data_IF_438338951037
#
_entry.id   IF_438338951037
#
_cell.length_a   1.000
_cell.length_b   1.000
_cell.length_c   1.000
_cell.angle_alpha   90.00
_cell.angle_beta   90.00
_cell.angle_gamma   90.00
#
_symmetry.space_group_name_H-M   'P 1'
#
loop_
_entity.id
_entity.type
_entity.pdbx_description
1 polymer ?
#
# COMPACT_ATOMS: atom_id res chain seq x y z
N UNK A 1 -42.89 -24.22 -7.22
CA UNK A 1 -41.81 -25.91 -7.40
C UNK A 1 -40.57 -25.79 -7.65
N UNK A 2 -39.79 -26.71 -6.39
CA UNK A 2 -38.56 -26.62 -6.45
C UNK A 2 -37.49 -26.35 -8.11
N UNK A 3 -36.77 -25.89 -8.82
CA UNK A 3 -36.35 -26.17 -10.36
C UNK A 3 -35.02 -26.58 -10.44
N UNK A 4 -34.79 -27.72 -8.89
CA UNK A 4 -33.54 -28.50 -8.84
C UNK A 4 -33.65 -29.38 -7.85
N UNK A 5 -33.50 -30.53 -8.00
CA UNK A 5 -32.96 -31.50 -7.04
C UNK A 5 -31.88 -31.27 -5.76
N UNK A 6 -31.70 -32.08 -5.29
CA UNK A 6 -30.71 -31.81 -4.21
C UNK A 6 -29.41 -32.26 -4.95
N UNK A 7 -29.64 -33.35 -5.98
CA UNK A 7 -28.33 -33.74 -6.63
C UNK A 7 -28.11 -33.43 -7.40
N UNK A 8 -28.76 -32.51 -8.40
CA UNK A 8 -28.25 -31.21 -9.86
C UNK A 8 -27.90 -29.72 -8.71
N UNK A 9 -28.15 -29.47 -7.20
CA UNK A 9 -27.37 -28.90 -6.37
C UNK A 9 -26.16 -29.10 -6.39
N UNK A 10 -25.86 -29.91 -6.30
CA UNK A 10 -24.58 -30.44 -6.07
C UNK A 10 -23.25 -30.65 -6.78
N UNK A 11 -23.58 -30.74 -8.33
CA UNK A 11 -23.54 -30.43 -9.51
C UNK A 11 -23.55 -29.34 -10.47
N UNK A 12 -24.30 -28.67 -9.63
CA UNK A 12 -24.35 -26.61 -10.88
C UNK A 12 -22.79 -26.54 -11.11
N UNK A 13 -22.40 -26.26 -12.50
CA UNK A 13 -21.12 -25.51 -12.63
C UNK A 13 -21.02 -24.67 -12.33
N UNK A 14 -22.00 -23.72 -12.19
CA UNK A 14 -21.94 -22.36 -11.90
C UNK A 14 -23.37 -21.72 -11.25
N UNK A 15 -23.52 -22.09 -9.50
CA UNK A 15 -24.56 -21.95 -8.90
C UNK A 15 -24.91 -20.53 -8.84
N UNK A 16 -23.53 -19.58 -8.92
CA UNK A 16 -24.26 -18.20 -8.82
C UNK A 16 -25.02 -17.77 -10.01
N UNK A 17 -24.15 -17.97 -11.26
CA UNK A 17 -25.41 -18.03 -12.98
C UNK A 17 -27.20 -18.61 -12.47
N UNK A 18 -26.87 -20.02 -11.87
CA UNK A 18 -28.10 -20.66 -12.60
C UNK A 18 -29.11 -20.04 -11.21
N UNK A 19 -28.75 -19.65 -9.69
CA UNK A 19 -29.31 -19.66 -8.79
C UNK A 19 -30.04 -18.07 -8.51
N UNK A 20 -28.30 -16.81 -8.86
CA UNK A 20 -28.69 -15.69 -8.33
C UNK A 20 -29.70 -15.19 -9.76
N UNK A 21 -29.09 -15.29 -10.99
CA UNK A 21 -29.26 -14.39 -12.02
C UNK A 21 -31.18 -14.43 -12.10
N UNK A 22 -31.66 -15.82 -11.77
CA UNK A 22 -32.69 -15.63 -12.02
C UNK A 22 -33.56 -15.20 -10.82
N UNK A 23 -34.65 -14.53 -11.27
CA UNK A 23 -35.11 -13.47 -9.90
C UNK A 23 -35.19 -14.58 -8.68
N UNK A 24 -36.05 -15.68 -9.01
CA UNK A 24 -36.86 -16.54 -7.90
C UNK A 24 -35.98 -17.56 -7.48
N UNK A 25 -35.36 -18.11 -8.56
CA UNK A 25 -35.01 -19.52 -8.54
C UNK A 25 -33.96 -19.71 -7.24
N UNK A 26 -33.17 -18.89 -6.45
CA UNK A 26 -32.54 -18.84 -5.63
C UNK A 26 -33.57 -19.63 -4.17
N UNK A 27 -35.00 -18.61 -4.21
CA UNK A 27 -35.99 -18.61 -2.87
C UNK A 27 -36.54 -19.85 -3.32
N UNK A 28 -37.29 -20.27 -4.46
CA UNK A 28 -37.89 -21.64 -4.95
C UNK A 28 -37.17 -22.75 -4.55
N UNK A 29 -35.80 -23.09 -4.60
CA UNK A 29 -34.89 -23.92 -4.13
C UNK A 29 -34.44 -23.83 -2.62
N UNK A 30 -34.94 -23.06 -2.05
CA UNK A 30 -34.78 -22.80 -0.79
C UNK A 30 -34.57 -24.05 -0.03
N UNK A 31 -35.46 -25.02 -0.01
CA UNK A 31 -35.70 -26.17 0.77
C UNK A 31 -34.74 -27.49 0.30
N UNK A 32 -34.42 -27.32 -1.26
CA UNK A 32 -33.67 -28.30 -1.72
C UNK A 32 -32.00 -27.93 -1.08
N UNK A 33 -31.73 -26.39 -0.96
CA UNK A 33 -30.64 -25.96 -0.55
C UNK A 33 -29.92 -26.31 0.70
N UNK A 34 -31.49 -26.36 1.49
CA UNK A 34 -31.40 -26.63 3.05
C UNK A 34 -31.48 -28.38 3.36
N UNK A 35 -31.66 -29.12 2.48
CA UNK A 35 -31.54 -30.57 2.36
C UNK A 35 -30.16 -30.92 1.90
N UNK A 36 -28.96 -30.29 1.67
CA UNK A 36 -27.66 -30.21 1.03
C UNK A 36 -27.15 -30.51 2.71
N UNK A 37 -26.00 -31.83 2.57
CA UNK A 37 -25.21 -32.19 3.40
C UNK A 37 -24.20 -30.57 3.57
N UNK A 38 -23.43 -30.48 5.21
CA UNK A 38 -22.61 -29.72 5.18
C UNK A 38 -22.14 -28.96 4.82
N UNK A 39 -20.82 -30.08 3.96
CA UNK A 39 -19.76 -29.81 3.18
C UNK A 39 -20.42 -29.55 1.78
N UNK A 40 -21.60 -29.94 1.18
CA UNK A 40 -21.92 -29.43 -0.28
C UNK A 40 -22.54 -28.15 0.02
N UNK A 41 -23.33 -27.91 1.25
CA UNK A 41 -23.55 -26.33 1.47
C UNK A 41 -22.20 -25.68 1.65
N UNK A 42 -20.86 -25.63 1.90
CA UNK A 42 -20.18 -24.88 1.71
C UNK A 42 -19.50 -24.88 0.33
N UNK A 43 -19.64 -26.36 -0.33
CA UNK A 43 -19.20 -26.11 -1.40
C UNK A 43 -19.96 -25.46 -2.71
N UNK A 44 -21.07 -25.64 -2.55
CA UNK A 44 -22.13 -24.80 -3.29
C UNK A 44 -21.72 -23.31 -3.16
N UNK A 45 -21.65 -22.75 -1.77
CA UNK A 45 -21.68 -21.37 -1.43
C UNK A 45 -20.16 -21.06 -2.19
N UNK A 46 -19.53 -21.52 -1.78
CA UNK A 46 -17.97 -21.59 -2.45
C UNK A 46 -18.05 -21.10 -3.78
N UNK A 47 -18.38 -22.25 -4.54
CA UNK A 47 -18.92 -22.09 -6.19
C UNK A 47 -19.35 -20.57 -6.14
N UNK A 48 -20.76 -20.20 -6.18
CA UNK A 48 -21.39 -19.03 -5.68
C UNK A 48 -20.53 -17.29 -5.33
N UNK A 49 -19.91 -17.50 -4.73
CA UNK A 49 -19.03 -16.54 -3.97
C UNK A 49 -18.07 -16.27 -4.84
N UNK A 50 -17.84 -17.33 -5.48
CA UNK A 50 -16.18 -17.16 -6.08
C UNK A 50 -16.49 -16.63 -7.50
N UNK A 51 -18.01 -16.61 -8.26
CA UNK A 51 -18.15 -16.47 -9.24
C UNK A 51 -18.67 -14.94 -9.52
N UNK A 52 -19.37 -14.71 -8.27
CA UNK A 52 -20.13 -13.51 -8.08
C UNK A 52 -19.33 -12.11 -8.43
N UNK A 53 -19.42 -11.39 -9.67
CA UNK A 53 -18.43 -10.20 -9.74
C UNK A 53 -18.90 -9.14 -7.98
N UNK A 54 -17.54 -8.50 -8.20
CA UNK A 54 -17.02 -7.45 -7.41
C UNK A 54 -18.30 -6.62 -7.27
N UNK A 55 -18.73 -6.05 -8.45
CA UNK A 55 -20.22 -5.02 -8.26
C UNK A 55 -21.08 -5.76 -7.95
N UNK A 56 -21.67 -6.54 -7.63
CA UNK A 56 -22.99 -7.53 -7.62
C UNK A 56 -22.92 -8.43 -6.08
N UNK A 57 -21.71 -8.16 -5.47
CA UNK A 57 -21.43 -8.60 -4.24
C UNK A 57 -22.80 -8.50 -2.70
N UNK A 58 -22.82 -7.03 -3.29
CA UNK A 58 -23.89 -6.84 -2.28
C UNK A 58 -25.81 -6.70 -2.24
N UNK A 59 -25.58 -7.14 -3.80
CA UNK A 59 -26.99 -7.87 -4.54
C UNK A 59 -27.51 -9.38 -3.69
N UNK A 60 -26.09 -9.62 -4.06
CA UNK A 60 -26.02 -11.47 -3.48
C UNK A 60 -26.42 -11.53 -1.73
N UNK A 61 -25.75 -10.48 -1.57
CA UNK A 61 -25.81 -10.32 0.13
C UNK A 61 -27.44 -10.32 0.51
N UNK A 62 -27.61 -9.34 -0.52
CA UNK A 62 -29.24 -9.30 -0.20
C UNK A 62 -30.35 -10.12 -0.09
N UNK A 63 -29.83 -10.96 -1.62
CA UNK A 63 -30.72 -11.85 -2.30
C UNK A 63 -30.49 -13.18 -1.33
N UNK A 64 -29.08 -13.25 -0.55
CA UNK A 64 -29.26 -14.64 0.55
C UNK A 64 -30.44 -14.27 1.65
N UNK A 65 -30.79 -13.16 2.01
CA UNK A 65 -31.58 -12.96 3.34
C UNK A 65 -32.90 -13.49 3.14
N UNK A 66 -33.49 -13.86 1.57
CA UNK A 66 -34.54 -14.55 0.72
C UNK A 66 -34.38 -15.86 1.38
N UNK A 67 -33.34 -16.87 1.97
CA UNK A 67 -33.09 -17.99 1.93
C UNK A 67 -33.62 -18.18 3.65
N UNK A 68 -33.47 -16.85 4.49
CA UNK A 68 -33.51 -17.32 5.78
C UNK A 68 -34.83 -17.41 6.20
N UNK A 69 -34.69 -18.27 7.63
CA UNK A 69 -36.28 -18.56 7.79
C UNK A 69 -35.99 -19.36 9.60
N UNK A 70 -37.40 -19.26 10.20
CA UNK A 70 -37.44 -19.15 11.60
C UNK A 70 -36.39 -20.36 12.47
N UNK A 71 -35.76 -21.19 11.49
CA UNK A 71 -35.18 -22.76 12.26
C UNK A 71 -34.33 -22.93 11.64
N UNK A 72 -33.43 -21.43 11.77
CA UNK A 72 -32.02 -21.24 10.99
C UNK A 72 -31.48 -21.58 12.10
N UNK A 73 -30.00 -22.34 11.80
CA UNK A 73 -28.70 -22.87 12.25
C UNK A 73 -28.07 -22.32 11.52
N UNK A 74 -26.46 -22.57 12.70
CA UNK A 74 -25.15 -22.85 11.93
C UNK A 74 -24.70 -22.99 10.97
N UNK A 75 -25.43 -24.35 10.54
CA UNK A 75 -25.69 -25.20 9.13
C UNK A 75 -26.25 -24.72 8.21
N UNK A 76 -27.64 -23.89 8.46
CA UNK A 76 -28.11 -23.40 7.43
C UNK A 76 -27.70 -22.84 6.22
N UNK A 77 -28.43 -23.28 5.11
CA UNK A 77 -27.81 -22.48 3.69
C UNK A 77 -27.24 -20.75 3.72
N UNK A 78 -28.18 -20.29 4.25
CA UNK A 78 -28.23 -19.00 4.38
C UNK A 78 -27.32 -18.27 5.64
N UNK A 79 -26.70 -19.32 6.63
CA UNK A 79 -25.54 -18.99 7.27
C UNK A 79 -24.38 -18.70 6.88
N UNK A 80 -24.04 -20.59 6.13
CA UNK A 80 -23.16 -20.82 5.34
C UNK A 80 -22.55 -19.69 4.15
N UNK A 81 -23.85 -19.47 3.52
CA UNK A 81 -23.40 -18.57 2.56
C UNK A 81 -23.10 -17.29 2.97
N UNK A 82 -23.66 -16.17 4.04
CA UNK A 82 -23.53 -15.70 4.60
C UNK A 82 -22.11 -15.37 5.18
N UNK A 83 -21.38 -16.23 5.65
CA UNK A 83 -20.13 -16.85 5.81
C UNK A 83 -19.09 -16.96 4.76
N UNK A 84 -18.81 -17.48 3.95
CA UNK A 84 -18.80 -17.32 2.88
C UNK A 84 -18.45 -15.79 1.84
N UNK A 85 -19.57 -15.26 2.00
CA UNK A 85 -19.58 -13.70 1.74
C UNK A 85 -18.76 -12.84 2.83
N UNK A 86 -18.66 -13.16 3.59
CA UNK A 86 -18.18 -12.74 4.59
C UNK A 86 -16.32 -12.49 4.78
N UNK A 87 -15.99 -14.10 4.17
CA UNK A 87 -14.38 -14.24 4.26
C UNK A 87 -14.23 -13.63 2.91
N UNK A 88 -15.01 -13.65 1.70
CA UNK A 88 -14.66 -12.89 0.84
C UNK A 88 -14.48 -11.28 0.71
N UNK A 89 -15.21 -10.69 1.82
CA UNK A 89 -15.30 -9.24 1.80
C UNK A 89 -14.01 -8.65 2.80
N UNK A 90 -13.93 -9.43 3.60
CA UNK A 90 -12.59 -9.21 4.41
C UNK A 90 -11.85 -9.88 3.80
N UNK A 91 -11.08 -10.30 2.54
CA UNK A 91 -10.12 -10.33 2.16
C UNK A 91 -9.64 -9.37 0.80
N UNK A 92 -11.04 -8.75 0.45
CA UNK A 92 -11.24 -7.69 -0.17
C UNK A 92 -10.56 -6.38 0.42
N UNK A 93 -11.10 -6.47 1.47
CA UNK A 93 -10.97 -5.47 2.48
C UNK A 93 -9.43 -4.92 2.62
N UNK A 94 -8.71 -5.78 2.97
CA UNK A 94 -7.04 -6.15 3.11
C UNK A 94 -6.55 -6.14 1.95
N UNK A 95 -7.13 -6.27 0.47
CA UNK A 95 -6.50 -5.98 -0.51
C UNK A 95 -7.09 -4.77 -0.99
N UNK A 96 -7.69 -4.35 -0.40
CA UNK A 96 -8.01 -2.63 -0.65
C UNK A 96 -6.97 -1.41 -0.62
N UNK A 97 -6.40 -0.73 -1.75
CA UNK A 97 -5.69 0.17 -1.45
C UNK A 97 -6.00 1.36 -0.62
N UNK A 98 -7.20 1.40 -0.37
CA UNK A 98 -7.96 2.89 0.23
C UNK A 98 -7.82 2.30 1.54
N UNK A 99 -8.05 1.14 2.05
CA UNK A 99 -8.37 0.76 3.38
C UNK A 99 -6.93 1.56 4.59
N UNK A 100 -6.89 1.97 5.32
CA UNK A 100 -6.01 2.57 6.11
C UNK A 100 -5.25 1.87 6.63
N UNK A 101 -6.40 0.47 7.39
CA UNK A 101 -6.08 -0.03 8.18
C UNK A 101 -6.52 -2.10 8.01
N UNK A 102 -5.89 -2.53 6.76
CA UNK A 102 -6.41 -3.60 6.13
C UNK A 102 -5.99 -5.18 7.46
N UNK A 103 -4.83 -4.95 8.29
CA UNK A 103 -4.63 -5.88 8.87
C UNK A 103 -5.27 -5.92 10.14
N UNK A 104 -6.86 -5.36 10.75
CA UNK A 104 -7.57 -5.34 11.48
C UNK A 104 -8.31 -6.51 10.94
N UNK A 105 -8.82 -6.83 9.61
CA UNK A 105 -9.52 -7.87 9.69
C UNK A 105 -8.46 -9.47 10.02
N UNK A 106 -7.15 -9.11 10.52
CA UNK A 106 -6.49 -10.41 10.95
C UNK A 106 -6.05 -10.33 12.21
N UNK A 107 -6.39 -8.65 13.20
CA UNK A 107 -5.94 -8.54 14.36
C UNK A 107 -6.89 -8.71 15.39
N UNK A 108 -6.98 -8.80 17.02
CA UNK A 108 -7.60 -8.81 17.78
C UNK A 108 -9.04 -9.91 17.41
N UNK A 109 -9.91 -9.04 18.35
CA UNK A 109 -11.23 -10.32 18.90
C UNK A 109 -11.80 -10.70 17.72
N UNK A 110 -11.96 -9.72 16.43
CA UNK A 110 -12.27 -9.38 14.90
C UNK A 110 -12.00 -10.51 14.39
N UNK A 111 -10.70 -11.67 14.61
CA UNK A 111 -9.98 -12.66 13.81
C UNK A 111 -10.96 -13.45 14.06
N UNK A 112 -10.78 -14.80 13.04
CA UNK A 112 -11.73 -15.63 13.33
C UNK A 112 -10.87 -17.06 12.29
N UNK A 113 -9.92 -17.63 12.82
CA UNK A 113 -9.46 -18.55 12.39
C UNK A 113 -10.45 -19.65 11.66
N UNK A 114 -11.41 -20.00 12.32
CA UNK A 114 -12.37 -21.33 12.21
C UNK A 114 -13.23 -20.92 10.74
N UNK A 115 -13.51 -18.84 10.75
CA UNK A 115 -14.26 -19.14 9.38
C UNK A 115 -13.24 -19.36 8.28
N UNK A 116 -12.00 -18.65 8.14
CA UNK A 116 -11.25 -18.91 7.18
C UNK A 116 -10.58 -20.24 6.60
N UNK A 117 -10.87 -21.10 7.90
CA UNK A 117 -10.31 -22.80 7.64
C UNK A 117 -11.79 -23.59 7.03
N UNK A 118 -13.18 -23.34 7.83
CA UNK A 118 -14.14 -23.56 6.48
C UNK A 118 -14.17 -23.78 5.29
N UNK A 119 -13.98 -22.63 4.50
CA UNK A 119 -14.06 -22.06 3.73
C UNK A 119 -12.54 -22.03 2.78
N UNK A 120 -11.86 -23.51 3.15
CA UNK A 120 -10.34 -23.57 2.84
C UNK A 120 -10.26 -23.05 1.42
N UNK A 121 -11.06 -23.61 -0.22
CA UNK A 121 -10.90 -23.68 -1.45
C UNK A 121 -11.11 -21.90 -1.71
N UNK A 122 -12.32 -21.31 -1.14
CA UNK A 122 -12.84 -19.85 -1.02
C UNK A 122 -11.40 -19.05 -0.65
N UNK A 123 -10.82 -19.58 0.54
CA UNK A 123 -9.43 -18.62 1.21
C UNK A 123 -8.65 -18.77 -0.03
N UNK A 124 -8.13 -19.87 -0.46
CA UNK A 124 -7.12 -20.15 -1.34
C UNK A 124 -7.23 -19.32 -2.84
N UNK A 125 -7.85 -19.29 -3.16
CA UNK A 125 -8.19 -18.41 -4.59
C UNK A 125 -8.17 -16.97 -4.56
N UNK A 126 -9.14 -16.52 -3.47
CA UNK A 126 -9.26 -15.62 -3.27
C UNK A 126 -7.80 -14.95 -3.02
N UNK A 127 -7.52 -15.83 -1.78
CA UNK A 127 -6.12 -15.06 -1.91
C UNK A 127 -4.79 -14.72 -2.86
N UNK A 128 -5.16 -15.74 -3.77
CA UNK A 128 -4.36 -16.12 -4.80
C UNK A 128 -4.62 -14.75 -5.89
N UNK A 129 -5.65 -14.40 -6.02
CA UNK A 129 -6.35 -13.89 -7.24
C UNK A 129 -5.70 -12.43 -6.41
N UNK A 130 -5.90 -12.15 -5.61
CA UNK A 130 -5.34 -10.47 -4.77
C UNK A 130 -4.17 -10.41 -4.15
N UNK A 131 -3.44 -11.51 -4.27
CA UNK A 131 -1.83 -11.92 -3.83
C UNK A 131 -1.45 -10.63 -3.30
N UNK A 132 -0.56 -9.94 -4.54
CA UNK A 132 0.18 -8.56 -4.54
C UNK A 132 -0.46 -7.41 -3.80
N UNK A 133 -1.30 -7.67 -4.45
CA UNK A 133 -2.35 -6.65 -3.30
C UNK A 133 -2.49 -6.58 -1.98
N UNK A 134 -2.66 -7.80 -1.67
CA UNK A 134 -2.83 -8.11 0.02
C UNK A 134 -1.21 -7.72 0.37
N UNK A 135 -0.39 -8.35 -0.14
CA UNK A 135 0.89 -8.46 0.59
C UNK A 135 1.88 -6.65 0.76
N UNK A 136 0.99 -5.87 -0.60
CA UNK A 136 1.17 -4.60 -0.71
C UNK A 136 1.23 -3.92 0.62
N UNK A 137 -0.66 -4.11 0.70
CA UNK A 137 -0.82 -3.58 1.64
C UNK A 137 -0.89 -3.88 3.59
N UNK A 138 -0.51 -5.04 3.29
CA UNK A 138 -0.31 -5.47 4.70
C UNK A 138 0.80 -4.87 5.12
N UNK A 139 2.01 -5.24 4.26
CA UNK A 139 3.37 -4.50 4.87
C UNK A 139 3.78 -3.30 5.02
N UNK A 140 2.75 -2.28 4.11
CA UNK A 140 3.26 -0.90 3.99
C UNK A 140 2.53 -0.63 5.41
N UNK A 141 1.01 -0.89 5.70
CA UNK A 141 0.11 -0.36 6.97
C UNK A 141 0.44 -0.98 7.96
N UNK A 142 0.98 -1.95 8.08
CA UNK A 142 1.05 -2.52 9.54
C UNK A 142 2.13 -2.20 10.18
N UNK A 143 2.01 -1.97 11.57
CA UNK A 143 2.68 -1.58 12.52
C UNK A 143 4.02 -2.38 13.25
N UNK A 144 5.60 -1.99 13.11
CA UNK A 144 6.16 -3.01 13.48
C UNK A 144 5.76 -4.20 14.77
N UNK A 145 5.33 -3.35 15.87
CA UNK A 145 4.72 -3.81 16.70
C UNK A 145 3.53 -5.05 16.36
N UNK A 146 2.79 -4.67 15.39
CA UNK A 146 1.73 -6.12 15.25
C UNK A 146 2.15 -7.21 13.94
N UNK A 147 3.58 -6.95 13.60
CA UNK A 147 3.91 -7.99 12.86
C UNK A 147 3.76 -9.54 12.93
N UNK A 148 4.22 -9.22 14.33
CA UNK A 148 4.18 -10.85 14.79
C UNK A 148 2.85 -11.24 14.90
N UNK A 149 1.67 -10.52 15.52
CA UNK A 149 0.44 -10.85 15.77
C UNK A 149 -0.40 -11.56 14.51
N UNK A 150 0.00 -10.57 13.64
CA UNK A 150 0.21 -11.02 12.18
C UNK A 150 0.21 -12.21 11.50
N UNK A 151 1.59 -11.90 11.62
CA UNK A 151 2.00 -13.59 11.29
C UNK A 151 1.41 -14.92 11.93
N UNK A 152 1.07 -14.43 13.05
CA UNK A 152 0.69 -15.71 13.66
C UNK A 152 -0.91 -16.02 13.05
N UNK A 153 -1.83 -15.00 13.11
CA UNK A 153 -2.88 -15.24 12.68
C UNK A 153 -2.97 -15.38 10.82
N UNK A 154 -1.87 -14.94 10.63
CA UNK A 154 -1.93 -15.62 8.97
C UNK A 154 -1.55 -17.22 8.90
N UNK A 155 -0.66 -17.45 9.85
CA UNK A 155 -0.52 -18.79 9.96
C UNK A 155 -1.63 -19.83 10.41
N UNK A 156 -2.67 -19.30 11.14
CA UNK A 156 -3.92 -19.65 11.71
C UNK A 156 -5.08 -20.13 10.74
N UNK A 157 -5.60 -18.96 10.00
CA UNK A 157 -6.60 -18.47 9.27
C UNK A 157 -6.40 -18.91 7.91
N UNK A 158 -5.09 -18.26 7.14
CA UNK A 158 -4.80 -18.35 6.54
C UNK A 158 -3.65 -19.27 6.05
N UNK A 159 -3.37 -20.03 6.57
CA UNK A 159 -2.85 -21.57 6.28
C UNK A 159 -3.21 -22.09 4.88
N UNK A 160 -2.21 -22.61 4.48
CA UNK A 160 -1.88 -23.56 2.75
C UNK A 160 -2.15 -22.24 2.13
N UNK A 161 -2.21 -20.66 1.94
CA UNK A 161 -2.22 -20.03 1.17
C UNK A 161 -0.81 -19.51 0.91
N UNK A 162 -0.54 -18.80 0.27
CA UNK A 162 0.68 -18.27 -0.73
C UNK A 162 1.17 -16.81 0.13
N UNK A 163 0.30 -16.66 0.67
CA UNK A 163 0.11 -15.10 1.55
C UNK A 163 1.67 -14.89 2.77
N UNK A 164 1.65 -16.33 3.59
CA UNK A 164 1.84 -16.03 4.77
C UNK A 164 3.59 -16.05 3.83
N UNK A 165 4.10 -16.78 3.72
CA UNK A 165 5.61 -17.47 2.42
C UNK A 165 5.79 -15.71 2.02
N UNK A 166 5.29 -15.10 1.14
CA UNK A 166 5.33 -13.61 0.73
C UNK A 166 5.11 -12.72 1.63
N UNK A 167 4.22 -12.59 2.50
CA UNK A 167 4.48 -11.37 3.68
C UNK A 167 5.47 -11.81 4.30
N UNK A 168 6.49 -12.91 4.33
CA UNK A 168 7.43 -12.94 5.35
C UNK A 168 8.87 -12.33 5.01
N UNK A 169 8.67 -12.64 3.59
CA UNK A 169 9.78 -12.00 2.10
C UNK A 169 9.77 -10.06 2.28
N UNK A 170 8.17 -9.89 1.98
CA UNK A 170 8.15 -8.66 2.44
C UNK A 170 8.77 -7.83 3.22
N UNK A 171 8.37 -8.56 4.84
CA UNK A 171 8.54 -7.98 5.71
C UNK A 171 10.30 -7.90 5.96
N UNK A 172 11.53 -9.31 5.08
CA UNK A 172 12.42 -8.89 4.90
C UNK A 172 12.47 -7.55 4.02
N UNK A 173 12.06 -7.16 3.29
CA UNK A 173 12.39 -6.29 2.41
C UNK A 173 12.08 -4.82 3.12
N UNK A 174 10.87 -5.16 3.81
CA UNK A 174 10.50 -3.64 4.69
C UNK A 174 11.78 -3.31 5.76
N UNK A 175 12.15 -4.09 5.90
CA UNK A 175 13.20 -3.92 7.19
C UNK A 175 14.37 -3.07 6.20
N UNK A 176 14.79 -4.19 5.24
CA UNK A 176 16.14 -4.03 4.44
C UNK A 176 15.59 -2.19 3.86
N UNK A 177 14.83 -1.90 3.29
CA UNK A 177 14.53 -0.18 2.97
C UNK A 177 14.18 0.72 4.13
N UNK A 178 13.61 0.06 5.36
CA UNK A 178 13.78 1.12 6.45
C UNK A 178 15.19 1.50 7.10
N UNK A 179 15.91 0.44 6.76
CA UNK A 179 17.55 0.50 6.98
C UNK A 179 17.94 1.69 5.83
N UNK A 180 17.75 1.25 4.65
CA UNK A 180 18.22 2.33 3.36
C UNK A 180 17.95 3.76 3.80
N UNK A 181 16.84 4.19 4.10
CA UNK A 181 16.27 5.17 4.74
C UNK A 181 16.93 6.06 6.18
N UNK A 182 17.82 4.89 6.95
CA UNK A 182 18.27 5.19 7.66
C UNK A 182 19.35 6.33 8.33
N UNK A 183 20.12 6.43 9.29
CA UNK A 183 20.93 7.18 9.53
C UNK A 183 22.27 6.62 8.79
N UNK A 184 22.15 4.68 8.91
CA UNK A 184 23.41 4.29 8.86
C UNK A 184 22.68 2.84 7.28
N UNK A 185 22.56 3.57 6.17
CA UNK A 185 21.99 2.96 5.43
C UNK A 185 22.92 1.78 4.25
N UNK A 186 23.87 2.01 4.90
CA UNK A 186 25.45 1.10 4.68
C UNK A 186 24.69 -0.48 5.13
N UNK A 187 23.84 -0.47 6.33
CA UNK A 187 23.45 -1.75 6.80
C UNK A 187 22.63 -2.78 6.30
N UNK A 188 21.91 -2.21 5.51
CA UNK A 188 21.02 -2.41 4.62
C UNK A 188 22.00 -3.89 3.29
N UNK A 189 22.93 -3.56 3.25
CA UNK A 189 23.89 -4.11 2.35
C UNK A 189 25.17 -5.53 2.97
N UNK A 190 25.06 -5.18 4.19
CA UNK A 190 25.72 -5.58 5.07
C UNK A 190 25.27 -7.19 6.04
N UNK A 191 24.19 -6.47 6.04
CA UNK A 191 22.61 -7.38 6.35
C UNK A 191 23.21 -9.04 5.59
N UNK A 192 22.77 -9.89 6.78
CA UNK A 192 22.70 -11.30 6.12
C UNK A 192 21.36 -11.73 5.31
N UNK A 193 20.13 -10.57 5.16
CA UNK A 193 18.90 -10.84 4.90
C UNK A 193 19.26 -10.11 3.60
N UNK A 194 19.87 -9.66 2.88
CA UNK A 194 20.00 -9.02 1.60
C UNK A 194 20.22 -9.85 0.46
N UNK A 195 18.85 -9.69 -0.35
CA UNK A 195 18.69 -10.61 -1.35
C UNK A 195 18.12 -9.82 -2.61
N UNK A 196 18.64 -9.88 -3.34
CA UNK A 196 18.41 -8.45 -4.58
C UNK A 196 16.94 -9.07 -5.39
N UNK A 197 16.71 -10.19 -4.55
CA UNK A 197 15.67 -10.79 -5.86
C UNK A 197 14.01 -10.50 -5.01
N UNK A 198 14.19 -9.99 -4.04
CA UNK A 198 13.38 -9.09 -2.81
C UNK A 198 13.04 -7.97 -3.74
N UNK A 199 14.09 -7.24 -3.88
CA UNK A 199 13.74 -5.78 -4.20
C UNK A 199 12.78 -5.76 -5.67
N UNK A 200 13.45 -6.95 -6.48
CA UNK A 200 12.45 -6.84 -8.03
C UNK A 200 11.33 -7.65 -7.55
N UNK A 201 11.10 -8.61 -6.73
CA UNK A 201 9.95 -9.24 -6.35
C UNK A 201 8.50 -7.83 -5.94
N UNK A 202 9.46 -7.25 -5.39
CA UNK A 202 8.47 -6.03 -4.63
C UNK A 202 8.56 -5.20 -5.06
N UNK A 203 8.08 -4.58 -6.31
CA UNK A 203 8.60 -3.18 -6.93
C UNK A 203 8.06 -1.95 -6.27
N UNK A 204 6.57 -2.06 -6.24
CA UNK A 204 5.65 -1.18 -4.97
C UNK A 204 6.28 -0.98 -3.94
N UNK A 205 6.70 -1.90 -3.03
CA UNK A 205 7.50 -1.72 -1.59
C UNK A 205 8.19 -0.90 -2.29
N UNK A 206 9.28 -1.08 -2.77
CA UNK A 206 10.97 -0.37 -3.37
C UNK A 206 10.03 1.12 -3.83
N UNK A 207 9.55 1.03 -4.66
CA UNK A 207 9.05 2.64 -4.79
C UNK A 207 8.20 2.83 -3.91
N UNK A 208 8.05 2.93 -2.94
CA UNK A 208 7.31 3.95 -1.90
C UNK A 208 7.99 4.02 -0.63
N UNK A 209 9.30 3.53 -0.90
CA UNK A 209 10.60 3.87 0.18
C UNK A 209 11.65 4.81 -0.90
N UNK A 210 11.70 4.52 -1.68
CA UNK A 210 13.01 5.59 -2.65
C UNK A 210 12.00 5.98 -3.64
N UNK A 211 11.14 6.70 -3.97
CA UNK A 211 10.71 7.65 -4.70
C UNK A 211 10.78 8.89 -3.95
N UNK A 212 12.04 9.85 -4.24
CA UNK A 212 12.11 11.31 -3.94
C UNK A 212 13.17 11.79 -2.68
N UNK A 213 13.79 10.59 -2.10
CA UNK A 213 14.87 10.31 -1.26
C UNK A 213 16.05 9.76 -2.12
N UNK A 214 16.18 9.25 -3.39
CA UNK A 214 17.30 8.40 -3.57
C UNK A 214 18.51 9.08 -3.60
N UNK A 215 18.27 10.71 -3.32
CA UNK A 215 19.73 11.39 -3.85
C UNK A 215 20.15 11.53 -2.58
N UNK A 216 19.41 11.69 -1.14
CA UNK A 216 20.13 12.01 -0.14
C UNK A 216 20.62 10.52 0.89
N UNK A 217 19.69 9.35 0.45
CA UNK A 217 20.39 8.09 0.03
C UNK A 217 21.63 7.50 -0.32
N UNK A 218 21.58 8.20 -1.70
CA UNK A 218 22.85 7.65 -2.40
C UNK A 218 24.35 8.58 -1.64
N UNK A 219 24.15 9.85 -1.44
CA UNK A 219 25.15 11.17 -0.57
C UNK A 219 25.31 9.80 0.61
N UNK A 220 24.55 9.83 1.33
CA UNK A 220 25.10 9.20 3.03
C UNK A 220 25.28 7.61 2.43
N UNK A 221 25.33 6.78 1.62
CA UNK A 221 26.38 5.86 1.33
C UNK A 221 27.29 5.71 0.61
N UNK A 222 27.43 7.00 -0.21
CA UNK A 222 29.12 7.04 -0.64
C UNK A 222 30.00 8.05 0.73
N UNK A 223 29.53 8.18 1.35
CA UNK A 223 30.33 8.84 2.52
C UNK A 223 30.48 7.43 3.71
N UNK A 224 30.07 6.36 3.26
CA UNK A 224 30.16 4.77 4.01
C UNK A 224 31.48 4.83 3.92
N UNK A 225 32.41 4.03 4.76
CA UNK A 225 33.38 3.20 4.49
C UNK A 225 33.42 1.83 3.31
N UNK A 226 31.97 1.06 3.61
CA UNK A 226 31.66 -0.10 3.14
C UNK A 226 31.28 0.13 2.03
N UNK A 227 31.68 0.99 1.01
CA UNK A 227 31.56 1.37 0.00
C UNK A 227 32.15 0.10 -1.57
N UNK A 228 32.69 -0.63 -0.83
CA UNK A 228 33.14 -1.97 -2.35
C UNK A 228 31.27 -2.75 -1.98
N UNK A 229 31.12 -2.87 -1.01
CA UNK A 229 30.06 -4.12 -0.65
C UNK A 229 28.98 -3.06 -0.85
N UNK A 230 28.71 -1.99 -1.11
CA UNK A 230 27.76 -1.10 -1.32
C UNK A 230 27.34 -1.23 -2.76
N UNK A 231 28.58 -0.83 -3.67
CA UNK A 231 28.70 -0.66 -5.03
C UNK A 231 28.41 -2.21 -5.69
N UNK A 232 28.87 -3.30 -5.04
CA UNK A 232 28.61 -4.74 -5.77
C UNK A 232 26.86 -5.00 -4.94
N UNK A 233 26.44 -4.24 -4.29
CA UNK A 233 24.90 -4.41 -3.74
C UNK A 233 23.92 -3.82 -4.22
N UNK A 234 24.30 -2.46 -5.15
CA UNK A 234 23.49 -1.86 -6.15
C UNK A 234 24.01 -2.27 -7.58
N UNK A 235 24.55 -2.76 -7.72
CA UNK A 235 24.59 -3.17 -9.33
C UNK A 235 24.16 -4.47 -9.23
N UNK A 236 23.75 -5.49 -8.19
CA UNK A 236 22.93 -6.56 -8.05
C UNK A 236 21.18 -6.23 -8.19
N UNK A 237 21.10 -4.87 -8.06
CA UNK A 237 19.80 -4.38 -7.89
C UNK A 237 19.49 -3.76 -9.16
N UNK A 238 20.44 -3.52 -10.04
CA UNK A 238 20.05 -2.73 -11.48
C UNK A 238 19.06 -4.16 -11.85
N UNK A 239 17.93 -3.04 -12.72
CA UNK A 239 16.72 -3.60 -13.26
C UNK A 239 17.26 -4.35 -14.63
N UNK A 240 16.85 -5.42 -15.03
CA UNK A 240 17.69 -5.94 -16.67
C UNK A 240 17.24 -5.09 -17.68
N UNK A 241 15.92 -4.49 -17.41
CA UNK A 241 15.31 -3.90 -18.58
C UNK A 241 16.18 -2.10 -18.16
N UNK A 242 16.53 -1.63 -17.97
CA UNK A 242 17.05 -0.14 -17.98
C UNK A 242 15.74 0.94 -18.24
N UNK A 243 15.43 1.03 -17.23
CA UNK A 243 14.03 2.19 -17.45
C UNK A 243 14.75 2.94 -16.37
N UNK A 244 15.06 4.02 -17.27
CA UNK A 244 15.15 5.60 -16.46
C UNK A 244 14.57 6.06 -15.29
N UNK A 245 13.48 6.01 -15.13
CA UNK A 245 12.72 6.29 -14.25
C UNK A 245 12.50 5.05 -13.19
N UNK A 246 13.21 4.11 -12.88
CA UNK A 246 13.09 2.89 -12.04
C UNK A 246 13.76 3.75 -10.62
N UNK A 247 13.45 3.62 -9.12
CA UNK A 247 14.24 4.01 -8.61
C UNK A 247 15.49 3.55 -7.97
N UNK A 248 15.54 2.27 -8.37
CA UNK A 248 17.14 1.47 -8.11
C UNK A 248 17.54 1.90 -8.96
N UNK A 249 17.58 2.01 -10.09
CA UNK A 249 18.17 2.93 -11.41
C UNK A 249 18.57 3.98 -11.07
N UNK A 250 18.15 4.81 -10.65
CA UNK A 250 18.35 6.60 -10.38
C UNK A 250 19.40 6.06 -8.73
N UNK A 251 18.47 5.13 -8.06
CA UNK A 251 19.52 5.56 -6.33
C UNK A 251 20.86 5.48 -7.42
N UNK A 252 21.42 4.05 -8.20
CA UNK A 252 22.60 3.39 -8.05
C UNK A 252 23.48 4.92 -9.23
N UNK A 253 22.82 5.57 -10.03
CA UNK A 253 23.60 6.47 -10.61
C UNK A 253 23.68 7.78 -9.85
N UNK A 254 22.82 8.06 -8.96
CA UNK A 254 23.23 9.15 -7.96
C UNK A 254 24.51 8.39 -7.25
N UNK A 255 24.48 7.20 -6.72
CA UNK A 255 25.70 6.60 -6.04
C UNK A 255 26.94 6.87 -6.65
N UNK A 256 26.75 6.44 -7.81
CA UNK A 256 28.43 6.57 -8.25
C UNK A 256 28.67 8.11 -8.50
N UNK A 257 27.61 9.45 -8.70
CA UNK A 257 27.75 10.80 -8.80
C UNK A 257 29.00 10.85 -7.76
N UNK A 258 28.06 10.87 -6.22
CA UNK A 258 28.50 10.78 -5.17
C UNK A 258 29.60 10.41 -4.46
N UNK A 259 29.75 8.93 -4.92
CA UNK A 259 31.18 8.27 -4.67
C UNK A 259 32.02 9.29 -5.07
N UNK A 260 32.17 9.79 -6.84
CA UNK A 260 33.23 9.84 -7.17
C UNK A 260 33.55 11.40 -7.06
N UNK A 261 32.58 11.92 -6.28
CA UNK A 261 32.78 13.63 -5.40
C UNK A 261 33.30 13.27 -4.37
N UNK A 262 32.90 12.09 -3.60
CA UNK A 262 33.72 11.87 -1.94
C UNK A 262 35.12 11.69 -2.43
N UNK A 263 35.53 10.80 -2.88
CA UNK A 263 36.72 10.83 -3.49
C UNK A 263 37.78 11.79 -3.98
N UNK A 264 37.27 12.61 -5.05
CA UNK A 264 38.01 13.57 -5.26
C UNK A 264 37.71 14.37 -4.31
N UNK A 265 36.96 14.90 -2.86
CA UNK A 265 37.50 15.22 -1.73
C UNK A 265 38.35 14.95 -1.07
N UNK A 266 38.17 14.04 -0.79
CA UNK A 266 39.41 13.28 0.00
C UNK A 266 40.47 13.19 -0.47
N UNK A 267 40.54 13.22 -2.10
CA UNK A 267 42.12 13.61 -2.72
C UNK A 267 42.35 15.21 -2.23
N UNK A 268 41.65 15.65 -2.31
CA UNK A 268 42.03 17.55 -1.61
C UNK A 268 42.34 17.66 -0.19
N UNK A 269 41.54 17.01 0.56
CA UNK A 269 42.13 17.01 1.98
C UNK A 269 43.57 16.29 1.93
N UNK A 270 43.49 15.40 0.97
CA UNK A 270 45.24 14.87 1.72
C UNK A 270 46.46 15.68 1.55
N UNK A 271 46.08 16.43 -0.18
CA UNK A 271 46.91 17.24 -1.00
C UNK A 271 46.76 18.69 -0.09
N UNK A 272 45.95 19.28 0.21
CA UNK A 272 45.95 20.59 1.30
C UNK A 272 46.97 20.07 2.53
N UNK A 273 46.95 19.12 3.16
CA UNK A 273 47.86 18.79 4.26
C UNK A 273 49.44 19.05 3.95
N UNK A 274 50.23 19.04 2.84
CA UNK A 274 51.56 19.14 2.41
C UNK A 274 51.80 20.27 2.01
N UNK A 275 51.03 22.00 2.45
CA UNK A 275 51.31 23.07 2.18
C UNK A 275 51.24 23.66 3.40
N UNK A 276 51.98 23.27 4.74
CA UNK A 276 51.98 24.48 5.17
C UNK A 276 53.26 24.35 6.16
N UNK A 277 54.27 24.13 5.46
CA UNK A 277 55.46 24.57 6.26
C UNK A 277 56.55 25.48 5.23
N UNK A 278 56.29 26.22 5.29
CA UNK A 278 57.39 26.85 4.51
C UNK A 278 57.67 28.48 5.62
N UNK A 279 58.50 28.75 6.52
CA UNK A 279 58.35 29.70 7.31
C UNK A 279 58.97 31.30 6.31
N UNK A 280 58.28 31.87 6.00
CA UNK A 280 58.79 33.40 5.35
C UNK A 280 59.09 34.44 6.95
N UNK A 281 60.26 34.59 6.86
CA UNK A 281 60.62 35.58 7.75
C UNK A 281 60.44 37.01 7.56
N UNK A 282 60.01 37.73 8.09
CA UNK A 282 59.82 39.44 7.64
C UNK A 282 61.15 40.21 7.43
N UNK A 283 61.52 40.42 6.12
CA UNK A 283 62.74 41.38 6.14
C UNK A 283 62.26 42.64 5.57
N UNK A 284 62.18 43.43 6.15
CA UNK A 284 62.53 44.56 5.93
C UNK A 284 61.86 45.37 4.58
N UNK A 285 60.87 46.11 4.27
CA UNK A 285 60.40 47.36 3.40
C UNK A 285 60.62 48.35 4.16
N UNK A 286 61.69 49.32 3.50
CA UNK A 286 61.54 50.56 3.64
C UNK A 286 60.76 51.38 3.19
N UNK A 287 60.01 52.43 4.13
CA UNK A 287 59.55 54.03 3.64
C UNK A 287 59.76 54.43 2.66
N UNK A 288 58.85 54.54 1.59
CA UNK A 288 58.96 55.83 0.39
C UNK A 288 57.69 56.28 0.75
N UNK A 289 57.82 57.77 0.84
CA UNK A 289 56.50 58.78 0.84
C UNK A 289 55.96 58.88 0.01
N UNK A 290 54.51 59.51 0.14
CA UNK A 290 53.79 59.70 -0.99
C UNK A 290 53.87 61.22 -1.31
N UNK A 291 53.77 61.87 -2.67
CA UNK A 291 53.35 63.50 -3.22
C UNK A 291 52.95 62.99 -4.71
N UNK A 292 51.45 63.18 -4.57
CA UNK A 292 50.29 64.23 -5.11
C UNK A 292 50.11 64.41 -6.79
N UNK A 293 48.63 64.42 -6.98
CA UNK A 293 48.08 64.78 -8.29
C UNK A 293 47.30 63.96 -9.01
N UNK A 294 46.08 63.67 -8.71
CA UNK A 294 45.02 64.21 -9.46
C UNK A 294 45.09 64.21 -11.39
N UNK A 295 44.45 63.53 -11.78
CA UNK A 295 43.12 64.05 -12.71
C UNK A 295 41.79 63.09 -12.87
N UNK A 296 41.24 64.06 -12.86
CA UNK A 296 39.31 63.63 -12.67
C UNK A 296 39.51 63.48 -14.08
N UNK A 297 38.29 62.32 -14.74
CA UNK A 297 37.44 62.75 -15.62
C UNK A 297 36.25 61.30 -15.75
N UNK A 298 35.05 62.12 -14.95
CA UNK A 298 33.89 61.70 -14.95
C UNK A 298 33.42 61.02 -16.43
N UNK A 299 32.64 60.08 -16.67
CA UNK A 299 31.20 59.78 -17.73
C UNK A 299 30.44 59.19 -17.02
N UNK A 300 29.11 60.07 -16.69
CA UNK A 300 28.02 59.18 -16.12
C UNK A 300 27.26 58.59 -17.46
N UNK A 301 26.39 57.87 -17.24
CA UNK A 301 26.29 56.73 -17.83
C UNK A 301 25.25 56.69 -18.87
N UNK A 302 25.13 55.71 -19.49
CA UNK A 302 23.47 55.07 -20.43
C UNK A 302 23.20 54.38 -20.24
N UNK A 303 21.93 54.56 -19.58
CA UNK A 303 20.70 53.52 -19.56
C UNK A 303 20.71 52.67 -21.01
N UNK A 304 20.09 51.27 -21.16
CA UNK A 304 19.69 51.00 -21.95
C UNK A 304 18.89 49.34 -21.33
N UNK A 305 17.59 49.74 -21.59
CA UNK A 305 16.19 48.48 -21.66
C UNK A 305 16.71 47.57 -20.48
N UNK A 306 15.58 47.28 -19.52
CA UNK A 306 14.88 46.04 -19.15
C UNK A 306 13.70 45.71 -20.36
N UNK A 307 13.69 44.14 -20.34
CA UNK A 307 12.98 43.66 -21.49
C UNK A 307 12.58 42.70 -20.38
N UNK A 308 10.90 42.57 -20.33
CA UNK A 308 10.13 41.86 -19.88
C UNK A 308 10.24 40.77 -19.93
N UNK A 309 9.84 39.49 -19.24
CA UNK A 309 10.05 37.86 -19.52
C UNK A 309 8.37 37.99 -20.02
N UNK A 310 8.11 37.35 -21.12
CA UNK A 310 6.72 36.81 -21.51
C UNK A 310 6.25 36.16 -21.15
N UNK A 311 5.04 36.08 -20.38
CA UNK A 311 3.78 35.71 -19.66
C UNK A 311 3.41 34.14 -20.87
N UNK A 312 3.73 33.31 -20.98
CA UNK A 312 3.19 32.18 -21.62
C UNK A 312 2.10 31.56 -20.36
N UNK A 313 0.81 31.62 -20.93
CA UNK A 313 -0.19 31.09 -20.16
C UNK A 313 -0.14 29.44 -19.91
N UNK A 314 0.28 29.23 -19.00
CA UNK A 314 -0.12 28.10 -18.75
C UNK A 314 -1.52 27.17 -18.06
N UNK A 315 -2.78 28.01 -18.96
CA UNK A 315 -3.68 26.91 -18.48
C UNK A 315 -4.25 25.86 -18.50
N UNK A 316 -4.03 25.52 -17.01
CA UNK A 316 -4.53 24.03 -17.22
C UNK A 316 -4.86 23.64 -15.44
N UNK A 317 -4.72 24.60 -14.85
CA UNK A 317 -5.07 24.34 -13.19
C UNK A 317 -5.97 24.86 -12.40
N UNK A 318 -7.37 25.79 -13.63
CA UNK A 318 -8.03 26.22 -13.26
C UNK A 318 -9.57 25.78 -12.70
N UNK A 319 -9.94 24.77 -13.44
CA UNK A 319 -10.80 23.86 -13.78
C UNK A 319 -11.22 22.61 -12.44
N UNK A 320 -10.65 22.68 -11.19
CA UNK A 320 -10.40 21.54 -10.07
C UNK A 320 -10.63 22.69 -9.10
N UNK A 321 -10.44 23.27 -8.77
CA UNK A 321 -10.90 24.15 -7.62
C UNK A 321 -12.83 24.89 -7.37
N UNK A 322 -13.06 24.70 -9.01
CA UNK A 322 -14.50 25.63 -9.23
C UNK A 322 -15.53 24.07 -9.22
N UNK A 323 -15.06 22.72 -8.96
CA UNK A 323 -15.30 21.51 -8.77
C UNK A 323 -15.79 21.00 -7.68
N UNK A 324 -14.81 21.45 -6.05
CA UNK A 324 -15.02 21.41 -5.01
C UNK A 324 -15.93 22.43 -3.82
N UNK A 325 -16.12 23.70 -4.18
CA UNK A 325 -17.20 24.12 -3.98
C UNK A 325 -18.97 24.12 -4.19
N UNK A 326 -19.21 23.23 -5.43
CA UNK A 326 -20.01 22.30 -5.57
C UNK A 326 -20.83 21.44 -5.10
N UNK A 327 -19.50 20.62 -4.78
CA UNK A 327 -19.75 19.77 -3.43
C UNK A 327 -20.03 19.48 -2.38
N UNK A 328 -19.57 20.48 -1.67
CA UNK A 328 -20.11 20.96 -0.31
C UNK A 328 -21.43 21.54 -0.15
N UNK A 329 -22.02 21.84 -1.36
CA UNK A 329 -23.42 22.57 -1.11
C UNK A 329 -24.12 21.81 -1.70
N UNK A 330 -23.84 20.29 -1.61
CA UNK A 330 -25.31 18.97 -2.25
C UNK A 330 -25.45 17.92 -0.87
N UNK A 331 -24.19 18.41 -0.03
CA UNK A 331 -24.58 17.09 1.33
C UNK A 331 -24.62 18.08 2.97
N UNK A 332 -24.95 19.17 2.55
CA UNK A 332 -25.76 20.16 3.61
C UNK A 332 -27.32 19.90 3.39
N UNK A 333 -27.98 19.64 2.54
CA UNK A 333 -29.52 19.47 2.12
C UNK A 333 -29.79 18.22 2.89
N UNK A 334 -29.51 17.17 2.74
CA UNK A 334 -29.72 16.09 3.10
C UNK A 334 -30.03 15.66 4.72
N UNK A 335 -29.57 16.42 5.69
CA UNK A 335 -29.38 16.35 7.30
C UNK A 335 -30.81 17.03 7.79
N UNK A 336 -31.34 17.95 7.29
CA UNK A 336 -32.07 18.32 8.17
C UNK A 336 -33.91 18.04 7.93
N UNK A 337 -34.00 16.95 7.69
CA UNK A 337 -35.58 15.99 7.61
C UNK A 337 -35.82 14.86 8.43
N UNK A 338 -35.26 14.27 9.03
CA UNK A 338 -35.49 12.96 10.08
C UNK A 338 -35.29 13.40 11.35
N UNK A 339 -35.39 14.28 12.18
CA UNK A 339 -35.40 14.45 13.29
C UNK A 339 -36.88 15.02 14.42
N UNK A 340 -37.75 14.38 13.32
CA UNK A 340 -39.26 15.60 13.87
C UNK A 340 -40.22 14.32 13.71
N UNK A 341 -40.28 12.75 14.30
CA UNK A 341 -41.16 11.87 14.43
C UNK A 341 -40.42 10.77 15.58
N UNK A 342 -40.14 10.94 16.57
CA UNK A 342 -39.62 9.96 16.93
C UNK A 342 -40.21 10.26 19.38
N UNK A 343 -41.42 10.31 19.39
CA UNK A 343 -41.91 11.02 20.67
C UNK A 343 -43.15 10.50 20.87
N UNK A 344 -44.29 9.63 20.71
CA UNK A 344 -45.27 9.05 21.08
C UNK A 344 -45.56 7.11 21.11
N UNK A 345 -45.48 6.96 22.20
CA UNK A 345 -45.43 5.61 22.85
C UNK A 345 -44.73 4.89 24.01
N UNK A 346 -45.52 5.65 25.03
CA UNK A 346 -45.07 5.34 26.72
C UNK A 346 -46.32 4.48 26.70
N UNK A 347 -46.12 3.33 26.66
CA UNK A 347 -46.46 1.80 27.35
C UNK A 347 -46.86 2.25 28.95
N UNK A 348 -48.05 1.90 29.26
CA UNK A 348 -48.30 2.29 30.95
C UNK A 348 -47.87 0.42 31.51
N UNK A 349 -47.45 1.06 32.87
CA UNK A 349 -47.31 -0.38 33.37
C UNK A 349 -48.62 -1.47 34.18
N UNK A 350 -48.79 -2.63 33.63
CA UNK A 350 -49.78 -3.08 34.33
C UNK A 350 -49.18 -3.71 35.75
N UNK A 351 -50.33 -3.03 37.05
CA UNK A 351 -49.94 -3.87 38.33
C UNK A 351 -50.23 -4.83 38.70
N UNK A 352 -49.78 -5.94 39.19
CA UNK A 352 -49.76 -7.04 39.75
C UNK A 352 -50.28 -7.76 41.00
N UNK A 353 -51.62 -7.53 41.19
CA UNK A 353 -51.79 -8.27 42.29
C UNK A 353 -52.46 -9.13 41.66
#
# INVERSE_FOLDING_TARGET
>A
MPKYTVEELKNLSNPYKELFEDSDTMAENRDSLEQLGYQDKISVATKMVLACPNNQLRSLSLKSEELRHHQETEESFHRVLSRGLEVRHRIQAMADQQNPHPQNNLLGNEFNADLFNEFRDLKIQLTEQELTDLVNNLVLKTPDNQIQELNQNVRAGLSETKLGPALGEAFVLKRLLTLLQSSEPHLAFTSSDFNPALFHKHPRLVASYLIGREAEIAQRLANSNERAAINSGLEQLKPQVMSNADPLSILYSQFQTANVMAEAAKQHQMTSSYVNTSNITPQEIKEVKPEIAQEVREVKPETAKTTEPSKVSNSRYGKFAQLKDKFNTLVHKNHEHDEENANKSKCRPCNIM
#
